data_IF_059311589808
#
_entry.id   IF_059311589808
#
_cell.length_a   1.000
_cell.length_b   1.000
_cell.length_c   1.000
_cell.angle_alpha   90.00
_cell.angle_beta   90.00
_cell.angle_gamma   90.00
#
_symmetry.space_group_name_H-M   'P 1'
#
loop_
_entity.id
_entity.type
_entity.pdbx_description
1 polymer ?
#
# COMPACT_ATOMS: atom_id res chain seq x y z
N UNK A 1 48.96 -20.71 84.77
CA UNK A 1 49.49 -20.55 82.97
C UNK A 1 49.09 -21.29 81.67
N UNK A 2 49.46 -23.23 82.16
CA UNK A 2 49.04 -23.50 80.55
C UNK A 2 47.46 -23.79 80.21
N UNK A 3 46.56 -23.66 81.32
CA UNK A 3 45.05 -23.10 80.32
C UNK A 3 44.79 -21.96 80.05
N UNK A 4 45.29 -20.94 80.41
CA UNK A 4 45.07 -19.51 79.89
C UNK A 4 45.14 -19.90 78.42
N UNK A 5 47.07 -20.62 77.79
CA UNK A 5 47.31 -20.37 76.82
C UNK A 5 46.28 -21.69 76.09
N UNK A 6 45.73 -22.26 76.78
CA UNK A 6 44.49 -23.33 75.50
C UNK A 6 43.73 -22.54 75.35
N UNK A 7 43.16 -21.70 76.37
CA UNK A 7 41.79 -20.86 75.91
C UNK A 7 42.24 -19.65 74.93
N UNK A 8 43.30 -19.10 74.89
CA UNK A 8 43.77 -18.28 73.94
C UNK A 8 43.66 -18.79 72.86
N UNK A 9 44.32 -19.81 72.85
CA UNK A 9 44.69 -20.64 71.20
C UNK A 9 43.32 -20.82 70.58
N UNK A 10 42.48 -21.72 71.64
CA UNK A 10 40.88 -22.12 70.97
C UNK A 10 40.22 -20.93 70.32
N UNK A 11 40.26 -19.48 70.74
CA UNK A 11 39.86 -18.45 70.34
C UNK A 11 40.50 -18.11 69.02
N UNK A 12 41.86 -17.94 69.20
CA UNK A 12 42.56 -17.86 67.78
C UNK A 12 41.87 -18.65 66.75
N UNK A 13 42.13 -20.23 66.98
CA UNK A 13 41.44 -20.84 66.35
C UNK A 13 39.62 -20.55 65.97
N UNK A 14 38.83 -20.05 66.91
CA UNK A 14 37.28 -20.29 66.04
C UNK A 14 37.45 -18.39 65.54
N UNK A 15 38.37 -17.77 65.70
CA UNK A 15 38.34 -16.52 65.00
C UNK A 15 39.02 -16.47 63.78
N UNK A 16 39.47 -17.47 63.83
CA UNK A 16 40.17 -18.49 61.64
C UNK A 16 39.53 -18.64 61.43
N UNK A 17 38.26 -19.65 61.97
CA UNK A 17 37.32 -20.31 61.70
C UNK A 17 36.37 -19.32 60.85
N UNK A 18 35.87 -18.75 61.80
CA UNK A 18 34.92 -17.80 61.39
C UNK A 18 35.36 -16.15 60.61
N UNK A 19 36.41 -15.84 60.38
CA UNK A 19 36.44 -15.52 58.80
C UNK A 19 36.77 -16.16 57.90
N UNK A 20 37.09 -17.67 58.07
CA UNK A 20 36.83 -18.46 56.59
C UNK A 20 35.58 -18.34 56.17
N UNK A 21 34.84 -19.00 57.12
CA UNK A 21 33.39 -19.43 56.67
C UNK A 21 32.79 -18.22 56.41
N UNK A 22 32.49 -17.25 57.57
CA UNK A 22 31.62 -15.97 57.56
C UNK A 22 32.23 -14.88 56.70
N UNK A 23 33.67 -14.51 56.44
CA UNK A 23 34.39 -13.41 56.30
C UNK A 23 34.22 -12.15 57.72
N UNK A 24 33.88 -12.50 58.81
CA UNK A 24 33.26 -11.52 60.07
C UNK A 24 34.28 -11.54 60.53
N UNK A 25 34.17 -10.79 61.97
CA UNK A 25 35.04 -10.49 63.03
C UNK A 25 34.38 -11.53 63.66
N UNK A 26 34.64 -11.83 65.15
CA UNK A 26 34.00 -11.99 66.28
C UNK A 26 33.32 -10.83 67.52
N UNK A 27 34.08 -9.63 67.18
CA UNK A 27 33.11 -8.40 68.06
C UNK A 27 32.38 -8.13 67.31
N UNK A 28 32.46 -8.18 65.27
CA UNK A 28 31.51 -7.33 64.88
C UNK A 28 29.70 -8.51 65.14
N UNK A 29 30.09 -10.36 65.51
CA UNK A 29 28.85 -10.81 65.89
C UNK A 29 28.04 -10.68 67.44
N UNK A 30 29.03 -10.24 67.97
CA UNK A 30 29.00 -9.94 69.66
C UNK A 30 27.65 -8.24 70.01
N UNK A 31 28.11 -7.84 68.72
CA UNK A 31 27.42 -6.74 68.69
C UNK A 31 26.18 -6.80 67.89
N UNK A 32 25.93 -7.53 67.24
CA UNK A 32 25.08 -8.06 67.17
C UNK A 32 23.59 -8.69 68.10
N UNK A 33 24.32 -8.79 69.76
CA UNK A 33 22.96 -8.72 70.79
C UNK A 33 22.75 -10.52 70.38
N UNK A 34 23.31 -11.83 69.89
CA UNK A 34 22.90 -12.46 69.63
C UNK A 34 22.99 -13.42 71.03
N UNK A 35 21.69 -13.79 71.38
CA UNK A 35 21.66 -14.22 73.22
C UNK A 35 22.48 -15.78 72.77
N UNK A 36 23.30 -16.07 74.14
CA UNK A 36 23.96 -17.41 73.78
C UNK A 36 23.12 -18.97 73.94
N UNK A 37 23.25 -19.58 73.10
CA UNK A 37 22.53 -20.99 72.71
C UNK A 37 22.84 -22.19 74.21
N UNK A 38 22.01 -23.03 74.75
CA UNK A 38 22.50 -23.72 75.64
C UNK A 38 23.07 -25.54 74.72
N UNK A 39 23.99 -25.91 75.74
CA UNK A 39 24.74 -26.70 74.67
C UNK A 39 23.87 -27.82 74.11
N UNK A 40 22.74 -28.42 74.25
CA UNK A 40 21.48 -28.61 73.66
C UNK A 40 20.97 -28.11 72.48
N UNK A 41 21.49 -27.06 72.68
CA UNK A 41 20.27 -26.18 71.31
C UNK A 41 21.35 -25.82 70.11
N UNK A 42 22.68 -25.93 70.19
CA UNK A 42 23.94 -26.07 69.58
C UNK A 42 23.89 -27.66 68.30
N UNK A 43 23.78 -28.40 69.26
CA UNK A 43 23.30 -29.69 68.29
C UNK A 43 22.25 -29.81 67.05
N UNK A 44 21.55 -28.60 67.79
CA UNK A 44 20.25 -29.17 67.12
C UNK A 44 20.28 -27.93 66.00
N UNK A 45 20.63 -27.01 66.06
CA UNK A 45 20.98 -25.50 64.85
C UNK A 45 22.19 -26.12 64.30
N UNK A 46 23.23 -27.09 64.62
CA UNK A 46 24.24 -27.27 64.06
C UNK A 46 23.79 -28.63 62.60
N UNK A 47 22.77 -29.27 63.08
CA UNK A 47 22.06 -30.30 62.05
C UNK A 47 22.04 -29.63 60.98
N UNK A 48 21.08 -28.35 61.48
CA UNK A 48 19.93 -27.58 60.84
C UNK A 48 20.78 -26.45 59.68
N UNK A 49 22.22 -26.01 60.42
CA UNK A 49 23.46 -25.28 59.38
C UNK A 49 23.56 -26.57 58.08
N UNK A 50 24.06 -27.19 58.91
CA UNK A 50 24.15 -28.48 57.81
C UNK A 50 23.24 -29.00 56.66
N UNK A 51 21.79 -29.19 57.00
CA UNK A 51 21.38 -29.44 56.21
C UNK A 51 20.68 -28.21 55.31
N UNK A 52 21.04 -26.43 56.04
CA UNK A 52 20.85 -25.69 54.69
C UNK A 52 21.58 -26.05 53.68
N UNK A 53 23.26 -25.38 54.54
CA UNK A 53 24.93 -26.08 53.78
C UNK A 53 24.70 -26.78 52.33
N UNK A 54 23.83 -27.84 52.62
CA UNK A 54 23.77 -28.64 51.89
C UNK A 54 22.72 -28.33 50.55
N UNK A 55 21.51 -27.58 51.10
CA UNK A 55 20.33 -27.35 49.86
C UNK A 55 21.29 -26.24 49.33
N UNK A 56 21.84 -25.37 50.01
CA UNK A 56 22.85 -24.29 48.93
C UNK A 56 23.30 -24.70 48.09
N UNK A 57 24.07 -26.16 48.49
CA UNK A 57 25.07 -26.47 47.72
C UNK A 57 24.43 -27.42 46.59
N UNK A 58 23.60 -27.22 46.79
CA UNK A 58 22.18 -28.79 45.35
C UNK A 58 21.91 -27.68 44.36
N UNK A 59 21.74 -25.84 44.66
CA UNK A 59 21.41 -24.73 43.93
C UNK A 59 22.67 -24.73 42.91
N UNK A 60 23.77 -24.69 43.37
CA UNK A 60 24.53 -24.53 42.58
C UNK A 60 25.14 -23.35 43.25
N UNK A 61 26.25 -22.56 42.23
CA UNK A 61 26.95 -21.01 42.88
C UNK A 61 25.76 -20.07 41.35
N UNK A 62 25.96 -18.71 41.53
CA UNK A 62 25.21 -18.13 40.72
C UNK A 62 26.61 -18.17 39.70
N UNK A 63 26.50 -18.31 38.78
CA UNK A 63 27.77 -18.51 37.57
C UNK A 63 27.70 -16.67 37.22
N UNK A 64 28.68 -15.94 37.56
CA UNK A 64 28.77 -14.68 37.00
C UNK A 64 28.19 -14.40 35.48
N UNK A 65 28.94 -15.46 34.81
CA UNK A 65 29.02 -15.25 33.03
C UNK A 65 27.57 -15.65 32.81
N UNK A 66 26.44 -16.10 33.48
CA UNK A 66 25.45 -16.01 33.51
C UNK A 66 24.36 -14.69 33.39
N UNK A 67 24.64 -14.28 34.76
CA UNK A 67 24.35 -13.03 35.01
C UNK A 67 24.51 -11.98 33.95
N UNK A 68 25.51 -11.97 33.64
CA UNK A 68 25.90 -11.25 32.82
C UNK A 68 25.58 -11.41 30.99
N UNK A 69 25.39 -12.83 30.00
CA UNK A 69 24.66 -13.32 29.20
C UNK A 69 23.15 -12.63 29.50
N UNK A 70 22.45 -12.94 30.46
CA UNK A 70 21.22 -12.58 30.56
C UNK A 70 21.11 -10.93 30.74
N UNK A 71 21.99 -10.36 30.74
CA UNK A 71 21.72 -8.40 30.74
C UNK A 71 21.97 -8.81 29.49
N UNK A 72 23.29 -9.08 28.52
CA UNK A 72 23.30 -8.90 27.31
C UNK A 72 22.40 -9.37 26.22
N UNK A 73 21.38 -10.19 26.80
CA UNK A 73 20.33 -10.93 26.14
C UNK A 73 19.25 -10.06 25.99
N UNK A 74 18.48 -9.32 27.59
CA UNK A 74 17.75 -8.36 27.52
C UNK A 74 17.90 -7.30 27.05
N UNK A 75 19.23 -6.86 27.07
CA UNK A 75 19.43 -5.93 26.06
C UNK A 75 19.26 -6.07 24.60
N UNK A 76 19.62 -6.61 24.00
CA UNK A 76 19.14 -6.77 22.64
C UNK A 76 17.75 -7.37 22.41
N UNK A 77 17.08 -7.90 23.22
CA UNK A 77 16.05 -8.34 23.02
C UNK A 77 15.05 -7.00 23.42
N UNK A 78 15.42 -5.88 24.35
CA UNK A 78 15.07 -4.63 24.43
C UNK A 78 15.28 -3.75 22.95
N UNK A 79 15.85 -3.91 22.23
CA UNK A 79 16.13 -3.14 21.25
C UNK A 79 15.48 -3.97 19.89
N UNK A 80 15.28 -5.01 19.95
CA UNK A 80 14.49 -5.74 18.67
C UNK A 80 13.14 -5.17 19.11
N UNK A 81 12.47 -5.71 20.08
CA UNK A 81 11.28 -4.92 20.44
C UNK A 81 10.80 -3.73 20.53
N UNK A 82 11.90 -2.51 20.44
CA UNK A 82 11.72 -1.16 20.66
C UNK A 82 11.66 -1.10 18.84
N UNK A 83 12.35 -1.99 17.61
CA UNK A 83 12.36 -1.86 16.42
C UNK A 83 11.15 -2.27 15.57
N UNK A 84 10.35 -3.61 16.06
CA UNK A 84 9.62 -4.46 15.98
C UNK A 84 8.31 -3.36 16.28
N UNK A 85 8.34 -1.79 17.55
CA UNK A 85 7.05 -1.52 17.77
C UNK A 85 7.42 -0.12 16.64
N UNK A 86 8.52 0.04 16.80
CA UNK A 86 8.29 1.45 15.44
C UNK A 86 8.04 0.81 14.06
N UNK A 87 8.35 -0.67 13.55
CA UNK A 87 7.83 -1.40 12.56
C UNK A 87 6.14 -1.34 12.54
N UNK A 88 5.85 -1.69 13.41
CA UNK A 88 4.38 -1.75 13.49
C UNK A 88 3.58 -0.49 13.55
N UNK A 89 4.44 0.24 14.30
CA UNK A 89 3.21 2.03 13.58
C UNK A 89 3.85 2.41 12.53
N UNK A 90 5.07 2.03 11.69
CA UNK A 90 5.02 2.27 10.37
C UNK A 90 3.96 1.59 9.24
N UNK A 91 3.66 0.41 9.63
CA UNK A 91 2.75 -0.04 9.12
C UNK A 91 1.50 0.26 8.51
N UNK A 92 1.46 1.01 10.57
CA UNK A 92 -0.43 1.60 10.76
C UNK A 92 -0.07 2.69 9.81
N UNK A 93 0.80 3.25 10.22
CA UNK A 93 1.03 5.11 9.86
C UNK A 93 0.79 4.87 7.80
N UNK A 94 1.53 4.19 7.06
CA UNK A 94 1.55 3.81 5.81
C UNK A 94 0.10 3.22 5.53
N UNK A 95 -1.19 2.07 5.95
CA UNK A 95 -2.16 1.89 6.21
C UNK A 95 -2.90 3.45 6.34
N UNK A 96 -2.85 3.87 7.10
CA UNK A 96 -3.96 5.42 6.99
C UNK A 96 -3.60 6.15 6.11
N UNK A 97 -2.09 6.60 5.26
CA UNK A 97 -2.01 7.12 4.64
C UNK A 97 -2.46 6.54 3.36
N UNK A 98 -2.87 5.39 3.09
CA UNK A 98 -3.45 4.75 1.93
C UNK A 98 -4.88 4.94 2.10
N UNK A 99 -5.34 4.95 2.82
CA UNK A 99 -6.98 5.19 3.10
C UNK A 99 -6.98 6.62 2.84
N UNK A 100 -6.51 7.60 3.16
CA UNK A 100 -6.43 8.46 2.71
C UNK A 100 -6.01 9.10 1.27
N UNK A 101 -5.70 8.69 0.39
CA UNK A 101 -4.97 8.46 -0.93
C UNK A 101 -5.98 7.64 -1.43
N UNK A 102 -6.73 6.90 -0.87
CA UNK A 102 -7.78 6.36 -1.19
C UNK A 102 -9.14 7.25 -1.29
N UNK A 103 -9.41 7.68 -0.15
CA UNK A 103 -10.49 8.99 -0.20
C UNK A 103 -10.44 9.88 -1.59
N UNK A 104 -9.26 10.47 -1.50
CA UNK A 104 -8.78 11.85 -2.55
C UNK A 104 -8.88 11.05 -3.81
N UNK A 105 -8.40 9.95 -4.12
CA UNK A 105 -8.69 9.59 -5.58
C UNK A 105 -9.83 9.22 -5.84
N UNK A 106 -10.75 8.89 -4.96
CA UNK A 106 -12.34 8.64 -5.36
C UNK A 106 -13.08 9.35 -5.38
N UNK A 107 -12.53 11.16 -4.87
CA UNK A 107 -13.52 12.46 -5.12
C UNK A 107 -12.83 12.77 -6.34
N UNK A 108 -11.88 12.65 -6.34
CA UNK A 108 -10.96 12.95 -7.71
C UNK A 108 -11.79 12.70 -9.08
N UNK A 109 -11.67 11.16 -8.97
CA UNK A 109 -12.59 10.14 -10.16
C UNK A 109 -14.28 10.60 -10.65
N UNK A 110 -14.77 10.72 -8.76
CA UNK A 110 -15.98 11.06 -9.14
C UNK A 110 -16.41 12.36 -9.92
N UNK A 111 -15.07 13.18 -9.44
CA UNK A 111 -15.54 14.64 -10.40
C UNK A 111 -15.12 14.87 -11.65
N UNK A 112 -14.12 14.42 -12.02
CA UNK A 112 -13.81 13.74 -13.09
C UNK A 112 -14.74 12.87 -14.08
N UNK A 113 -15.17 12.24 -13.62
CA UNK A 113 -16.41 11.35 -14.59
C UNK A 113 -17.48 11.78 -14.49
N UNK A 114 -18.03 12.61 -13.63
CA UNK A 114 -19.49 13.50 -14.03
C UNK A 114 -18.93 14.58 -14.87
N UNK A 115 -17.80 15.09 -15.05
CA UNK A 115 -17.43 16.04 -16.21
C UNK A 115 -17.54 15.43 -17.77
N UNK A 116 -17.19 14.35 -17.41
CA UNK A 116 -16.52 13.32 -18.77
C UNK A 116 -17.91 12.84 -19.25
N UNK A 117 -19.05 12.62 -18.48
CA UNK A 117 -20.14 11.93 -18.86
C UNK A 117 -20.85 13.13 -19.07
N UNK A 118 -20.69 14.51 -18.67
CA UNK A 118 -21.33 15.49 -19.77
C UNK A 118 -21.16 16.08 -20.75
N UNK A 119 -19.75 15.88 -20.38
CA UNK A 119 -19.10 16.30 -22.36
C UNK A 119 -18.91 15.06 -23.31
N UNK A 120 -19.23 13.94 -22.52
CA UNK A 120 -20.09 13.00 -23.68
C UNK A 120 -21.21 12.92 -24.32
N UNK A 121 -22.19 13.10 -23.14
CA UNK A 121 -23.46 13.42 -23.76
C UNK A 121 -23.71 14.61 -24.70
N UNK A 122 -23.15 15.78 -24.22
CA UNK A 122 -23.13 17.01 -25.23
C UNK A 122 -22.49 16.81 -26.71
N UNK A 123 -21.17 16.28 -27.07
CA UNK A 123 -20.51 15.45 -27.88
C UNK A 123 -21.22 14.69 -28.79
N UNK A 124 -22.07 13.71 -28.01
CA UNK A 124 -23.15 12.94 -28.80
C UNK A 124 -24.13 13.50 -29.43
N UNK A 125 -24.80 14.21 -28.81
CA UNK A 125 -25.72 15.25 -29.31
C UNK A 125 -25.31 16.33 -30.57
N UNK A 126 -24.37 16.33 -30.10
CA UNK A 126 -23.76 16.83 -31.38
C UNK A 126 -23.46 16.42 -32.53
N UNK A 127 -22.71 15.30 -32.47
CA UNK A 127 -22.52 14.71 -33.56
C UNK A 127 -23.87 13.90 -34.63
N UNK A 128 -24.32 13.74 -33.31
CA UNK A 128 -25.94 12.74 -34.33
C UNK A 128 -27.13 13.93 -33.98
N UNK A 129 -26.73 15.15 -34.19
CA UNK A 129 -27.67 15.97 -34.29
C UNK A 129 -28.93 15.84 -33.24
N UNK A 130 -28.52 15.39 -32.34
CA UNK A 130 -29.54 14.75 -31.08
C UNK A 130 -29.30 13.23 -30.33
N UNK A 131 -30.57 12.78 -30.09
CA UNK A 131 -29.92 11.33 -29.23
C UNK A 131 -29.40 11.64 -27.67
N UNK A 132 -29.00 10.41 -27.42
CA UNK A 132 -28.84 10.73 -25.80
C UNK A 132 -27.78 9.66 -25.75
N UNK A 133 -26.35 9.69 -24.93
CA UNK A 133 -25.41 8.45 -24.73
C UNK A 133 -25.31 8.84 -23.06
N UNK A 134 -24.24 7.97 -22.45
CA UNK A 134 -24.24 8.08 -20.61
C UNK A 134 -23.47 6.49 -20.43
N UNK A 135 -22.16 7.21 -19.64
CA UNK A 135 -21.46 6.39 -19.16
C UNK A 135 -21.89 5.68 -17.78
N UNK A 136 -21.87 4.57 -17.57
CA UNK A 136 -22.05 3.85 -16.57
C UNK A 136 -20.98 3.10 -16.07
N UNK A 137 -20.61 3.29 -14.39
CA UNK A 137 -19.51 2.71 -13.70
C UNK A 137 -19.90 1.36 -13.54
N UNK A 138 -19.39 0.14 -13.59
CA UNK A 138 -19.44 -1.25 -13.41
C UNK A 138 -18.51 -1.92 -12.29
N UNK A 139 -19.21 -2.22 -10.76
CA UNK A 139 -18.64 -2.86 -9.91
C UNK A 139 -18.87 -3.86 -9.98
N UNK A 140 -17.80 -4.76 -9.65
CA UNK A 140 -17.86 -6.29 -8.90
C UNK A 140 -17.30 -6.46 -7.89
N UNK A 141 -17.85 -7.37 -7.12
CA UNK A 141 -17.39 -7.74 -5.61
C UNK A 141 -15.96 -8.37 -5.78
N UNK A 142 -14.80 -8.33 -4.83
CA UNK A 142 -13.63 -8.77 -5.15
C UNK A 142 -14.29 -10.14 -4.53
N UNK A 143 -13.63 -11.49 -5.10
CA UNK A 143 -14.27 -13.06 -5.20
C UNK A 143 -12.70 -13.19 -4.17
N UNK A 144 -13.21 -13.26 -2.52
CA UNK A 144 -12.39 -13.83 -1.60
C UNK A 144 -11.53 -14.76 -2.27
N UNK A 145 -10.09 -14.78 -2.45
CA UNK A 145 -9.03 -15.60 -2.76
C UNK A 145 -9.77 -16.59 -1.10
N UNK A 146 -10.07 -17.99 -1.83
CA UNK A 146 -10.28 -18.92 -0.62
C UNK A 146 -8.94 -19.16 -0.06
N UNK A 147 -8.44 -18.84 0.94
CA UNK A 147 -7.56 -18.94 1.30
C UNK A 147 -7.21 -20.68 2.67
N UNK A 148 -7.87 -21.31 1.68
CA UNK A 148 -7.83 -22.57 2.08
C UNK A 148 -7.20 -23.25 1.69
N UNK A 149 -6.50 -23.14 0.63
CA UNK A 149 -5.46 -23.65 -0.15
C UNK A 149 -4.07 -24.06 0.64
N UNK A 150 -3.58 -22.96 1.54
CA UNK A 150 -2.61 -22.98 2.33
C UNK A 150 -2.29 -23.00 3.80
N UNK A 151 -3.21 -22.99 4.05
CA UNK A 151 -3.79 -23.59 5.21
C UNK A 151 -3.27 -25.06 5.55
N UNK A 152 -3.75 -25.62 4.80
CA UNK A 152 -3.48 -27.06 4.84
C UNK A 152 -1.84 -27.33 5.17
N UNK A 153 -0.87 -26.84 4.83
CA UNK A 153 0.31 -27.37 5.27
C UNK A 153 1.30 -26.95 6.30
N UNK A 154 0.14 -26.07 7.42
CA UNK A 154 0.50 -25.92 8.54
C UNK A 154 0.27 -26.56 10.43
N UNK A 155 -0.35 -27.17 10.01
CA UNK A 155 -1.60 -28.25 10.88
C UNK A 155 -0.42 -29.04 11.52
N UNK A 156 0.87 -29.31 11.33
CA UNK A 156 1.98 -30.07 12.31
C UNK A 156 2.56 -29.74 13.23
N UNK A 157 2.29 -27.90 13.70
CA UNK A 157 3.20 -27.56 14.84
C UNK A 157 2.47 -26.72 16.05
N UNK A 158 2.35 -27.29 16.94
CA UNK A 158 1.08 -26.86 18.14
C UNK A 158 1.55 -25.28 18.54
N UNK A 159 0.55 -24.71 18.04
CA UNK A 159 0.20 -23.12 18.88
C UNK A 159 -0.66 -23.26 18.96
N UNK A 160 -1.26 -22.48 20.16
CA UNK A 160 -2.80 -21.78 20.30
C UNK A 160 -3.38 -21.44 19.56
N UNK A 161 -4.17 -21.79 18.82
CA UNK A 161 -4.79 -21.11 17.50
C UNK A 161 -6.39 -20.39 17.89
N UNK A 162 -6.78 -20.27 19.08
CA UNK A 162 -7.95 -19.68 19.46
C UNK A 162 -7.80 -17.65 19.73
N UNK A 163 -6.92 -16.89 19.82
CA UNK A 163 -6.84 -15.78 19.58
C UNK A 163 -6.47 -14.65 18.45
N UNK A 164 -6.26 -15.83 17.43
CA UNK A 164 -5.88 -15.08 15.91
C UNK A 164 -6.46 -14.84 15.13
N UNK A 165 -7.68 -15.76 15.28
CA UNK A 165 -9.30 -15.84 14.44
C UNK A 165 -9.86 -14.61 14.57
N UNK A 166 -10.03 -14.77 15.62
CA UNK A 166 -11.27 -13.22 16.12
C UNK A 166 -10.94 -11.83 15.42
N UNK A 167 -9.91 -11.11 15.38
CA UNK A 167 -9.23 -10.00 15.17
C UNK A 167 -8.89 -10.29 13.52
N UNK A 168 -8.83 -10.83 12.83
CA UNK A 168 -9.13 -10.73 11.47
C UNK A 168 -10.12 -10.87 10.72
N UNK A 169 -11.27 -11.76 11.19
CA UNK A 169 -12.62 -12.04 11.01
C UNK A 169 -13.74 -10.46 11.01
N UNK A 170 -12.63 -9.31 11.64
CA UNK A 170 -13.63 -8.23 12.06
C UNK A 170 -13.09 -7.07 11.04
N UNK A 171 -13.81 -7.14 9.88
CA UNK A 171 -13.42 -5.72 9.05
C UNK A 171 -12.95 -5.44 7.45
N UNK A 172 -12.82 -6.86 7.23
CA UNK A 172 -13.07 -6.76 5.09
C UNK A 172 -14.10 -6.46 4.97
N UNK A 173 -14.52 -4.89 4.93
CA UNK A 173 -15.77 -4.33 4.29
C UNK A 173 -15.66 -4.75 2.94
N UNK A 174 -16.62 -5.48 2.51
CA UNK A 174 -16.77 -5.98 0.79
C UNK A 174 -16.57 -4.22 0.33
N UNK A 175 -15.59 -4.19 -0.59
CA UNK A 175 -14.87 -3.35 -1.38
C UNK A 175 -15.47 -3.44 -2.87
N UNK A 176 -16.46 -3.11 -3.33
CA UNK A 176 -16.89 -3.06 -4.48
C UNK A 176 -15.46 -2.12 -5.21
N UNK A 177 -14.71 -2.73 -6.17
CA UNK A 177 -13.85 -2.52 -6.84
C UNK A 177 -14.50 -2.71 -8.36
N UNK A 178 -14.00 -1.24 -8.82
CA UNK A 178 -14.37 -0.34 -10.00
C UNK A 178 -14.02 -1.39 -11.07
N UNK A 179 -14.87 -2.20 -11.59
CA UNK A 179 -14.12 -3.53 -12.95
C UNK A 179 -14.18 -2.74 -14.54
N UNK A 180 -15.12 -1.47 -14.69
CA UNK A 180 -15.14 -0.97 -16.03
C UNK A 180 -15.82 -0.03 -16.09
N UNK A 181 -16.10 0.86 -17.33
CA UNK A 181 -16.87 1.40 -17.84
C UNK A 181 -18.04 0.96 -18.79
N UNK A 182 -19.43 0.64 -18.92
CA UNK A 182 -20.20 0.61 -20.01
C UNK A 182 -20.61 2.15 -20.72
N UNK A 183 -20.57 2.22 -21.95
CA UNK A 183 -21.33 2.81 -22.43
C UNK A 183 -22.44 2.59 -23.24
N UNK A 184 -23.46 3.66 -22.72
CA UNK A 184 -24.71 3.48 -23.50
C UNK A 184 -24.92 4.84 -24.20
N UNK A 185 -26.18 4.08 -25.65
CA UNK A 185 -26.02 5.06 -26.68
C UNK A 185 -27.33 4.95 -27.44
N UNK A 186 -27.81 5.96 -27.67
CA UNK A 186 -29.31 6.32 -28.10
C UNK A 186 -29.41 7.37 -29.55
N UNK A 187 -28.98 6.21 -30.88
CA UNK A 187 -28.81 7.07 -31.93
C UNK A 187 -30.17 7.82 -31.95
N UNK A 188 -30.95 9.31 -33.00
CA UNK A 188 -31.97 9.96 -32.86
C UNK A 188 -32.83 8.47 -33.75
N UNK A 189 -34.60 8.51 -32.91
CA UNK A 189 -35.16 7.40 -33.56
C UNK A 189 -34.79 6.02 -33.14
N UNK A 190 -33.94 5.75 -32.42
CA UNK A 190 -33.95 4.40 -31.89
C UNK A 190 -34.05 4.10 -30.48
N UNK A 191 -33.98 3.01 -30.03
CA UNK A 191 -33.96 2.57 -28.50
C UNK A 191 -32.33 2.63 -28.20
N UNK A 192 -32.33 2.51 -26.79
CA UNK A 192 -31.38 2.16 -26.13
C UNK A 192 -30.44 1.38 -26.10
N UNK A 193 -29.07 1.39 -26.72
CA UNK A 193 -28.32 0.25 -26.99
C UNK A 193 -26.79 0.74 -26.85
N UNK A 194 -26.39 -1.25 -26.28
CA UNK A 194 -24.92 -0.98 -26.26
C UNK A 194 -24.05 -1.11 -27.35
N UNK A 195 -22.98 -0.31 -27.24
CA UNK A 195 -22.17 -0.16 -28.42
C UNK A 195 -21.62 -0.95 -29.51
N UNK A 196 -22.03 -2.27 -28.84
CA UNK A 196 -22.20 -3.55 -29.87
C UNK A 196 -23.22 -4.20 -30.69
N UNK A 197 -24.57 -3.25 -30.21
CA UNK A 197 -25.91 -3.48 -31.25
C UNK A 197 -25.80 -2.42 -32.14
N UNK A 198 -24.75 -1.19 -32.52
CA UNK A 198 -24.91 -0.18 -33.29
C UNK A 198 -24.26 -0.76 -34.55
N UNK A 199 -24.86 0.20 -35.51
CA UNK A 199 -24.18 0.35 -36.32
C UNK A 199 -22.72 0.58 -36.89
N UNK A 200 -21.86 0.67 -37.99
CA UNK A 200 -20.54 0.63 -38.16
C UNK A 200 -20.19 2.25 -37.90
N UNK A 201 -20.81 3.21 -38.98
CA UNK A 201 -20.63 4.23 -38.50
C UNK A 201 -21.10 4.85 -37.40
N UNK A 202 -22.10 4.75 -36.66
CA UNK A 202 -22.77 4.75 -35.36
C UNK A 202 -21.73 4.71 -34.27
N UNK A 203 -21.10 3.42 -34.38
CA UNK A 203 -19.78 2.87 -32.97
C UNK A 203 -18.58 3.93 -33.56
N UNK A 204 -19.01 4.62 -34.72
CA UNK A 204 -17.44 5.83 -35.06
C UNK A 204 -17.64 6.39 -34.53
N UNK A 205 -18.95 7.05 -34.51
CA UNK A 205 -19.02 8.61 -34.06
C UNK A 205 -19.45 8.60 -32.90
N UNK A 206 -19.45 7.19 -32.19
CA UNK A 206 -20.24 7.17 -30.75
C UNK A 206 -18.66 7.10 -29.89
N UNK A 207 -17.46 6.75 -30.45
CA UNK A 207 -16.15 6.40 -30.23
C UNK A 207 -15.14 7.90 -29.91
N UNK A 208 -15.55 8.72 -31.57
CA UNK A 208 -15.34 9.80 -31.72
C UNK A 208 -16.12 10.93 -30.35
N UNK A 209 -17.28 11.02 -30.32
CA UNK A 209 -17.83 11.57 -28.52
C UNK A 209 -16.79 11.53 -27.73
N UNK A 210 -16.66 10.48 -27.40
CA UNK A 210 -16.07 9.88 -26.41
C UNK A 210 -14.62 9.90 -26.19
N UNK A 211 -14.09 10.20 -27.29
CA UNK A 211 -12.26 10.74 -27.38
C UNK A 211 -12.63 12.38 -27.21
N UNK A 212 -13.82 12.99 -28.26
CA UNK A 212 -13.46 13.95 -27.71
C UNK A 212 -13.67 14.95 -26.11
N UNK A 213 -14.63 13.74 -25.71
CA UNK A 213 -14.81 14.14 -24.35
C UNK A 213 -13.99 13.92 -23.02
N UNK A 214 -13.02 12.82 -23.60
CA UNK A 214 -11.57 12.44 -22.65
C UNK A 214 -10.95 13.89 -22.74
N UNK A 215 -10.32 14.18 -24.36
CA UNK A 215 -9.75 15.05 -24.53
C UNK A 215 -9.68 17.08 -24.27
N UNK A 216 -11.29 16.82 -24.35
CA UNK A 216 -11.51 18.32 -23.19
C UNK A 216 -11.54 18.62 -21.96
N UNK A 217 -11.43 17.11 -20.90
CA UNK A 217 -10.87 17.06 -19.90
C UNK A 217 -9.40 17.21 -19.43
N UNK A 218 -8.84 16.35 -20.35
CA UNK A 218 -7.59 16.40 -19.85
C UNK A 218 -6.73 16.60 -21.45
N UNK A 219 -6.47 17.83 -21.43
CA UNK A 219 -5.90 18.58 -22.75
C UNK A 219 -4.74 18.04 -23.01
N UNK A 220 -4.16 17.20 -23.94
CA UNK A 220 -2.85 17.01 -24.28
C UNK A 220 -2.48 17.86 -24.81
N UNK A 221 -0.99 18.63 -25.09
CA UNK A 221 -0.33 19.15 -25.81
C UNK A 221 -0.37 19.35 -27.67
N UNK A 222 -0.59 18.00 -27.62
CA UNK A 222 -1.08 17.86 -29.17
C UNK A 222 -1.37 16.32 -29.28
N UNK A 223 -1.79 16.22 -30.60
CA UNK A 223 -3.04 14.71 -30.30
C UNK A 223 -2.51 14.69 -32.12
N UNK A 224 -2.31 13.60 -32.29
CA UNK A 224 -2.52 12.95 -33.77
C UNK A 224 -3.90 11.85 -34.21
N UNK A 225 -4.53 12.66 -35.09
CA UNK A 225 -5.78 11.58 -35.52
C UNK A 225 -5.24 11.19 -37.09
N UNK A 226 -5.38 9.96 -37.37
CA UNK A 226 -5.34 9.03 -38.38
C UNK A 226 -6.21 8.80 -39.11
N UNK A 227 -6.65 8.82 -40.42
CA UNK A 227 -8.23 8.60 -40.99
C UNK A 227 -9.56 8.19 -40.43
N UNK A 228 -9.31 9.32 -38.70
CA UNK A 228 -10.62 8.97 -37.86
C UNK A 228 -12.08 9.39 -38.30
N UNK A 229 -12.54 9.58 -39.91
CA UNK A 229 -13.61 10.19 -40.25
C UNK A 229 -13.57 9.39 -41.31
N UNK A 230 -12.60 8.58 -42.13
CA UNK A 230 -12.78 7.38 -42.94
C UNK A 230 -14.66 6.64 -43.08
N UNK A 231 -14.93 6.44 -42.10
CA UNK A 231 -16.16 5.93 -42.27
C UNK A 231 -17.47 6.65 -41.86
N UNK A 232 -17.28 8.10 -42.34
CA UNK A 232 -18.78 8.78 -41.94
C UNK A 232 -18.83 9.84 -43.34
N UNK A 233 -19.95 10.17 -43.38
CA UNK A 233 -20.40 11.46 -44.79
C UNK A 233 -19.70 12.83 -43.81
N UNK A 234 -20.55 13.59 -45.22
CA UNK A 234 -19.89 14.88 -45.28
C UNK A 234 -20.27 15.15 -44.07
N UNK A 235 -21.46 15.48 -44.02
CA UNK A 235 -22.41 16.22 -42.64
C UNK A 235 -22.22 15.77 -41.55
N UNK A 236 -21.28 14.57 -41.14
CA UNK A 236 -21.22 14.62 -39.82
C UNK A 236 -19.68 14.88 -39.74
N UNK A 237 -18.55 14.42 -40.46
CA UNK A 237 -17.26 14.74 -41.09
C UNK A 237 -17.36 16.67 -40.19
N UNK A 238 -18.22 17.59 -41.17
CA UNK A 238 -18.45 18.92 -40.64
C UNK A 238 -18.60 19.06 -39.28
N UNK A 239 -19.44 18.35 -38.01
CA UNK A 239 -19.90 18.31 -36.72
C UNK A 239 -18.12 17.46 -36.49
N UNK A 240 -17.53 17.27 -36.40
CA UNK A 240 -16.03 16.73 -36.16
C UNK A 240 -15.33 17.91 -35.87
N UNK A 241 -15.54 18.43 -37.26
CA UNK A 241 -14.13 19.79 -37.70
C UNK A 241 -14.54 20.83 -36.57
N UNK A 242 -16.13 21.20 -36.54
CA UNK A 242 -16.16 21.91 -35.79
C UNK A 242 -16.19 21.83 -33.64
N UNK A 243 -15.72 20.91 -33.89
CA UNK A 243 -15.78 20.12 -32.33
C UNK A 243 -13.93 19.95 -31.98
N UNK A 244 -13.46 19.60 -32.97
CA UNK A 244 -11.96 19.95 -33.11
C UNK A 244 -11.53 20.84 -32.98
N UNK A 245 -12.37 22.05 -33.48
CA UNK A 245 -11.71 23.48 -33.95
C UNK A 245 -11.84 23.89 -31.96
N UNK A 246 -13.16 23.57 -31.84
CA UNK A 246 -13.00 23.77 -29.84
C UNK A 246 -12.16 23.37 -29.55
N UNK A 247 -11.53 22.02 -29.26
CA UNK A 247 -11.07 21.50 -28.73
C UNK A 247 -9.43 22.17 -29.36
N UNK A 248 -8.79 22.67 -30.65
CA UNK A 248 -7.98 23.42 -31.01
C UNK A 248 -7.24 24.13 -30.06
N UNK A 249 -8.34 25.24 -29.72
CA UNK A 249 -8.23 26.44 -28.61
C UNK A 249 -7.12 26.01 -27.62
N UNK A 250 -7.19 24.61 -26.91
CA UNK A 250 -6.10 24.57 -25.70
C UNK A 250 -4.52 23.26 -26.30
N UNK A 251 -5.32 22.69 -27.17
CA UNK A 251 -4.52 21.42 -27.67
C UNK A 251 -3.94 21.47 -29.60
N UNK A 252 -2.90 21.52 -29.83
CA UNK A 252 -2.65 21.38 -31.36
C UNK A 252 -3.09 19.85 -32.01
N UNK A 253 -3.82 19.92 -33.47
CA UNK A 253 -4.13 18.34 -33.87
C UNK A 253 -3.25 18.57 -35.11
N UNK A 254 -2.72 17.35 -35.32
CA UNK A 254 -2.18 17.09 -36.60
C UNK A 254 -3.12 15.96 -37.01
N UNK A 255 -3.99 16.31 -38.28
CA UNK A 255 -4.98 15.49 -38.58
C UNK A 255 -4.58 14.46 -40.15
N UNK A 256 -4.37 13.25 -40.00
CA UNK A 256 -3.89 12.45 -41.22
C UNK A 256 -5.41 11.94 -42.05
N UNK A 257 -5.85 12.58 -42.92
CA UNK A 257 -7.23 12.68 -44.20
C UNK A 257 -6.72 12.78 -45.32
N UNK A 258 -7.55 12.28 -46.24
CA UNK A 258 -7.74 12.48 -47.84
C UNK A 258 -9.13 13.19 -47.98
N UNK A 259 -10.00 13.55 -46.56
CA UNK A 259 -11.29 14.02 -46.68
C UNK A 259 -11.19 15.41 -46.83
N UNK A 260 -12.07 16.35 -48.06
CA UNK A 260 -11.35 17.17 -48.85
C UNK A 260 -12.07 18.29 -47.36
N UNK A 261 -13.51 17.70 -46.87
CA UNK A 261 -13.59 19.12 -45.83
C UNK A 261 -12.87 18.82 -44.84
N UNK A 262 -12.06 17.75 -44.14
CA UNK A 262 -11.47 18.24 -43.03
C UNK A 262 -9.73 18.95 -43.52
N UNK A 263 -9.67 18.56 -44.57
CA UNK A 263 -8.70 19.73 -45.15
C UNK A 263 -8.97 20.88 -45.09
N UNK A 264 -10.03 21.54 -45.86
CA UNK A 264 -10.14 23.07 -46.14
C UNK A 264 -10.65 23.62 -44.22
N UNK A 265 -10.81 22.93 -43.61
CA UNK A 265 -10.63 23.36 -42.50
C UNK A 265 -9.64 23.40 -41.55
N UNK A 266 -8.42 22.64 -41.84
CA UNK A 266 -7.13 23.13 -41.71
C UNK A 266 -6.49 24.67 -41.62
N UNK A 267 -5.34 24.84 -41.22
CA UNK A 267 -4.84 26.40 -40.84
C UNK A 267 -3.54 25.97 -41.76
N UNK A 268 -2.83 24.78 -41.94
CA UNK A 268 -1.87 24.50 -43.45
C UNK A 268 -2.27 22.85 -43.11
N UNK A 269 -1.80 22.70 -44.66
CA UNK A 269 -1.30 21.83 -45.50
C UNK A 269 -0.36 21.06 -45.13
N UNK A 270 0.14 19.66 -45.31
CA UNK A 270 1.28 18.91 -45.30
C UNK A 270 1.25 17.99 -46.56
N UNK A 271 1.23 18.35 -47.83
CA UNK A 271 0.91 17.31 -49.04
C UNK A 271 2.30 15.85 -48.92
N UNK A 272 2.21 14.74 -49.16
CA UNK A 272 3.38 13.96 -49.55
C UNK A 272 2.86 13.40 -50.41
N UNK A 273 4.13 13.65 -51.32
CA UNK A 273 4.56 13.44 -53.21
C UNK A 273 5.31 12.50 -53.56
N UNK A 274 5.07 11.13 -54.08
CA UNK A 274 6.66 10.02 -54.18
C UNK A 274 6.57 10.78 -56.32
N UNK A 275 8.04 11.09 -55.91
CA UNK A 275 8.52 10.87 -57.43
C UNK A 275 9.28 9.75 -57.89
N UNK A 276 9.38 9.97 -59.09
CA UNK A 276 9.46 8.85 -59.70
C UNK A 276 11.02 8.38 -59.63
N UNK A 277 11.77 8.46 -58.89
CA UNK A 277 13.12 7.71 -57.80
C UNK A 277 12.29 7.29 -56.42
N UNK A 278 11.06 7.10 -56.16
CA UNK A 278 10.34 6.06 -55.34
C UNK A 278 10.79 6.81 -53.52
N UNK A 279 11.46 8.36 -53.66
CA UNK A 279 11.19 8.96 -52.54
C UNK A 279 10.46 10.14 -52.19
N UNK A 280 9.87 9.66 -51.07
CA UNK A 280 8.80 10.65 -50.44
C UNK A 280 9.60 11.93 -50.48
N UNK A 281 8.60 12.98 -50.98
CA UNK A 281 8.89 14.48 -50.62
C UNK A 281 7.79 15.04 -50.08
N UNK A 282 7.65 16.46 -49.20
CA UNK A 282 7.03 16.90 -48.05
C UNK A 282 7.01 17.78 -48.87
N UNK A 283 5.91 18.57 -49.00
CA UNK A 283 4.71 19.74 -49.98
C UNK A 283 4.25 20.37 -48.90
N UNK A 284 4.70 21.89 -48.50
CA UNK A 284 3.45 22.66 -47.21
C UNK A 284 3.07 23.75 -47.83
N UNK A 285 1.92 24.01 -47.54
CA UNK A 285 0.84 24.66 -48.23
C UNK A 285 0.19 25.95 -46.75
N UNK A 286 -0.01 27.00 -46.35
CA UNK A 286 -0.58 27.69 -45.38
C UNK A 286 -2.02 28.28 -46.03
N UNK A 287 -2.84 28.11 -45.53
CA UNK A 287 -4.33 28.18 -45.74
C UNK A 287 -4.82 29.65 -45.92
N UNK A 288 -3.90 30.20 -45.30
CA UNK A 288 -3.87 31.91 -45.13
C UNK A 288 -3.15 32.70 -46.58
N UNK A 289 -2.76 31.86 -47.44
CA UNK A 289 -1.54 32.08 -48.55
C UNK A 289 -2.29 32.35 -49.85
N UNK A 290 -4.16 31.40 -49.59
CA UNK A 290 -4.54 31.03 -50.53
C UNK A 290 -5.65 32.57 -51.30
N UNK A 291 -5.88 32.88 -51.94
CA UNK A 291 -7.00 33.60 -52.82
C UNK A 291 -7.99 33.42 -52.80
N UNK A 292 -9.28 33.18 -51.83
CA UNK A 292 -10.64 32.85 -52.32
C UNK A 292 -10.92 32.84 -53.36
N UNK A 293 -10.98 31.92 -54.17
CA UNK A 293 -11.42 32.04 -55.48
C UNK A 293 -12.97 32.24 -55.55
#
# INVERSE_FOLDING_TARGET
QVALGKVETKLEDLQHELYQEMQTTIEAILTRGIAPLGMTELEAVQVNIQKMKYKVSLIGGIDEEVVEEYTQTKERYGGLSDQLADLSRAIDDLHTLIAELDAIMKKKRDKAFKQMRKEFARYFSILFDGGKADLIEIYEEEKKLDMNDEAAVLEEDSFDAEDVEEVAAKKIRKKNVLSGIDITACPPGKKIQHVRALSGGERTMTSIALMCAILKINPSPFIVLDEVEAALDEANTLRIINILKELAEQSQFIIISHNRATMHAADALYGVTMGNDGVSHLLSVKMDDVPTA
#
